data_IF_127598876151
#
_entry.id   IF_127598876151
#
_cell.length_a   1.000
_cell.length_b   1.000
_cell.length_c   1.000
_cell.angle_alpha   90.00
_cell.angle_beta   90.00
_cell.angle_gamma   90.00
#
_symmetry.space_group_name_H-M   'P 1'
#
loop_
_entity.id
_entity.type
_entity.pdbx_description
1 polymer ?
#
# COMPACT_ATOMS: atom_id res chain seq x y z
N UNK A 1 1.72 19.46 -9.14
CA UNK A 1 0.80 19.18 -8.16
C UNK A 1 -0.26 18.70 -8.60
N UNK A 2 -0.78 17.95 -7.93
CA UNK A 2 -1.74 16.43 -8.36
C UNK A 2 -3.45 16.81 -8.16
N UNK A 3 -4.19 16.70 -9.04
CA UNK A 3 -5.67 17.28 -8.73
C UNK A 3 -6.54 15.84 -9.06
N UNK A 4 -7.19 15.35 -8.09
CA UNK A 4 -8.02 14.24 -8.37
C UNK A 4 -9.58 14.56 -7.78
N UNK A 5 -9.94 13.10 -8.03
CA UNK A 5 -11.46 13.36 -7.50
C UNK A 5 -11.40 11.45 -6.87
N UNK A 6 -10.59 10.88 -6.94
CA UNK A 6 -10.69 9.56 -5.96
C UNK A 6 -11.65 8.42 -6.53
N UNK A 7 -12.53 8.51 -7.75
CA UNK A 7 -12.91 7.74 -8.13
C UNK A 7 -12.21 6.40 -8.94
N UNK A 8 -12.52 5.59 -8.84
CA UNK A 8 -12.31 4.41 -9.59
C UNK A 8 -12.37 4.53 -11.19
N UNK A 9 -11.58 4.22 -11.92
CA UNK A 9 -11.88 4.34 -13.28
C UNK A 9 -11.47 3.30 -13.71
N UNK A 10 -11.21 1.83 -13.14
CA UNK A 10 -11.26 0.39 -13.50
C UNK A 10 -12.61 -0.21 -12.67
N UNK A 11 -12.73 -1.81 -12.75
CA UNK A 11 -13.43 -2.57 -12.92
C UNK A 11 -13.05 -2.70 -11.10
N UNK A 12 -14.11 -2.28 -10.49
CA UNK A 12 -14.34 -2.60 -8.21
C UNK A 12 -15.00 -3.37 -7.70
N UNK A 13 -15.14 -3.64 -7.02
CA UNK A 13 -16.27 -4.07 -5.94
C UNK A 13 -17.80 -3.48 -5.49
N UNK A 14 -18.71 -3.72 -5.66
CA UNK A 14 -19.90 -2.95 -5.83
C UNK A 14 -19.91 -2.49 -4.41
N UNK A 15 -20.20 -1.28 -3.96
CA UNK A 15 -20.63 -0.58 -2.85
C UNK A 15 -21.56 0.22 -2.99
N UNK A 16 -22.63 0.59 -2.05
CA UNK A 16 -22.14 -0.52 -0.57
C UNK A 16 -22.70 -1.78 -0.82
N UNK A 17 -22.44 -3.16 -0.01
CA UNK A 17 -22.65 -4.28 0.07
C UNK A 17 -22.13 -4.43 1.86
N UNK A 18 -23.26 -6.04 1.98
CA UNK A 18 -22.63 -6.43 3.24
C UNK A 18 -21.82 -6.51 3.80
N UNK A 19 -20.94 -6.68 3.58
CA UNK A 19 -19.37 -6.36 4.53
C UNK A 19 -18.64 -4.59 4.35
N UNK A 20 -19.22 -3.63 3.66
CA UNK A 20 -18.98 -2.26 3.76
C UNK A 20 -20.24 -1.64 3.19
N UNK A 21 -20.91 -0.89 4.24
CA UNK A 21 -22.39 -0.33 4.00
C UNK A 21 -22.14 1.43 3.53
N UNK A 22 -20.42 1.34 2.92
CA UNK A 22 -20.28 2.88 2.16
C UNK A 22 -20.41 3.05 1.11
N UNK A 23 -20.74 3.98 0.51
CA UNK A 23 -21.04 4.31 -1.17
C UNK A 23 -20.01 5.63 -1.32
N UNK A 24 -19.63 5.03 -2.65
CA UNK A 24 -17.98 5.87 -3.36
C UNK A 24 -18.79 6.92 -3.83
N UNK A 25 -17.94 8.12 -3.36
CA UNK A 25 -18.48 9.38 -3.85
C UNK A 25 -17.10 9.91 -3.88
N UNK A 26 -17.18 11.31 -5.36
CA UNK A 26 -16.12 12.17 -5.76
C UNK A 26 -15.71 12.80 -4.38
N UNK A 27 -14.05 13.13 -4.06
CA UNK A 27 -13.14 13.16 -3.45
C UNK A 27 -12.46 14.79 -3.99
N UNK A 28 -12.06 15.48 -3.02
CA UNK A 28 -11.37 17.12 -3.73
C UNK A 28 -9.76 16.70 -3.23
N UNK A 29 -8.84 15.89 -4.18
CA UNK A 29 -7.77 16.31 -3.61
C UNK A 29 -6.56 16.66 -4.34
N UNK A 30 -5.80 17.46 -3.59
CA UNK A 30 -5.31 18.61 -3.87
C UNK A 30 -3.47 18.45 -3.37
N UNK A 31 -2.76 17.40 -4.08
CA UNK A 31 -1.74 17.42 -3.52
C UNK A 31 0.01 17.85 -4.17
N UNK A 32 0.66 18.86 -3.33
CA UNK A 32 2.07 18.88 -3.73
C UNK A 32 3.18 18.54 -3.54
N UNK A 33 3.79 17.01 -4.74
CA UNK A 33 4.77 16.36 -4.34
C UNK A 33 5.77 16.81 -4.73
N UNK A 34 7.18 16.66 -5.14
CA UNK A 34 8.49 16.72 -5.47
C UNK A 34 8.02 16.18 -6.56
N UNK A 35 8.94 17.13 -7.47
CA UNK A 35 8.99 16.85 -9.07
C UNK A 35 10.64 16.07 -9.23
N UNK A 36 11.45 16.39 -8.14
CA UNK A 36 12.69 15.95 -8.61
C UNK A 36 12.81 15.13 -6.72
N UNK A 37 12.69 14.68 -6.62
CA UNK A 37 12.48 13.56 -4.86
C UNK A 37 14.09 13.43 -4.58
N UNK A 38 14.02 13.88 -3.56
CA UNK A 38 15.39 13.46 -2.91
C UNK A 38 15.90 12.64 -1.76
N UNK A 39 16.13 11.83 -1.33
CA UNK A 39 16.14 11.01 -0.28
C UNK A 39 16.72 11.72 1.37
N UNK A 40 15.47 11.53 1.64
CA UNK A 40 15.94 11.99 3.20
C UNK A 40 16.85 11.26 4.29
N UNK A 41 17.63 12.23 4.67
CA UNK A 41 18.56 12.08 5.64
C UNK A 41 18.19 10.93 6.70
N UNK A 42 16.76 10.79 6.83
CA UNK A 42 16.32 10.06 8.08
C UNK A 42 14.94 9.41 7.33
N UNK A 43 14.87 8.26 7.63
CA UNK A 43 13.26 7.41 7.67
C UNK A 43 12.60 8.47 7.95
N UNK A 44 11.14 8.29 7.68
CA UNK A 44 9.85 8.38 8.57
C UNK A 44 8.86 7.81 8.63
N UNK A 45 8.64 7.24 9.84
CA UNK A 45 7.75 6.01 9.86
C UNK A 45 6.51 6.21 9.35
N UNK A 46 6.00 5.44 8.37
CA UNK A 46 4.58 5.85 8.04
C UNK A 46 3.79 5.95 9.18
N UNK A 47 2.70 6.64 8.75
CA UNK A 47 1.19 6.68 10.15
C UNK A 47 -0.42 6.61 9.05
N UNK A 48 -1.03 6.65 10.19
CA UNK A 48 -2.51 6.77 9.30
C UNK A 48 -2.67 8.27 7.81
N UNK A 49 -2.55 8.04 7.16
CA UNK A 49 -1.98 8.89 6.34
C UNK A 49 -2.00 8.28 4.88
N UNK A 50 -2.97 8.74 3.74
CA UNK A 50 -2.21 8.17 2.68
C UNK A 50 -0.99 8.46 1.89
N UNK A 51 -0.42 7.18 1.90
CA UNK A 51 0.94 7.09 1.80
C UNK A 51 1.42 7.74 -0.18
N UNK A 52 0.31 7.42 -1.28
CA UNK A 52 1.04 7.72 -2.30
C UNK A 52 -0.47 8.51 -2.67
N UNK A 53 -0.88 8.63 -4.38
CA UNK A 53 -2.04 8.81 -5.25
C UNK A 53 -1.48 7.78 -6.33
N UNK A 54 -2.70 7.54 -7.06
CA UNK A 54 -2.34 6.26 -8.43
C UNK A 54 -2.34 7.41 -9.49
N UNK A 55 -2.09 7.03 -10.53
CA UNK A 55 -2.42 7.55 -11.55
C UNK A 55 -3.68 7.98 -11.93
N UNK A 56 -4.75 6.91 -11.75
CA UNK A 56 -6.23 7.10 -12.10
C UNK A 56 -6.67 8.63 -10.79
N UNK A 57 -5.72 8.78 -9.62
CA UNK A 57 -6.14 9.46 -8.70
C UNK A 57 -6.86 9.09 -7.52
N UNK A 58 -7.20 7.95 -7.01
CA UNK A 58 -7.44 7.33 -6.06
C UNK A 58 -6.25 6.95 -5.49
N UNK A 59 -6.32 7.08 -4.19
CA UNK A 59 -4.92 6.97 -3.23
C UNK A 59 -4.87 5.79 -2.68
N UNK A 60 -3.33 5.83 -2.36
CA UNK A 60 -2.78 4.38 -1.41
C UNK A 60 -2.55 4.86 -0.15
N UNK A 61 -3.25 4.10 0.91
CA UNK A 61 -3.56 4.10 2.09
C UNK A 61 -3.53 2.70 2.68
N UNK A 62 -2.45 1.89 2.98
CA UNK A 62 -2.15 1.11 3.01
C UNK A 62 -2.40 0.38 4.73
N UNK A 63 -2.23 1.61 5.24
CA UNK A 63 -2.78 1.44 7.35
C UNK A 63 -4.33 0.92 7.23
N UNK A 64 -4.96 0.67 8.14
CA UNK A 64 -6.13 0.79 8.86
C UNK A 64 -5.40 1.53 10.11
N UNK A 65 -6.81 2.07 10.36
CA UNK A 65 -7.52 2.55 11.54
C UNK A 65 -7.66 2.06 13.07
N UNK A 66 -7.45 0.47 12.65
CA UNK A 66 -8.64 -0.49 13.36
C UNK A 66 -7.16 -0.97 14.32
N UNK A 67 -7.72 -0.75 15.62
CA UNK A 67 -6.99 -0.84 16.95
C UNK A 67 -7.25 -2.03 17.80
N UNK A 68 -6.63 -2.82 18.34
CA UNK A 68 -6.48 -4.14 19.72
C UNK A 68 -7.89 -2.86 20.65
N UNK A 69 -8.70 -3.79 20.83
CA UNK A 69 -9.91 -3.26 21.77
C UNK A 69 -10.41 -1.75 21.90
N UNK A 70 -10.12 -1.36 20.30
CA UNK A 70 -10.51 -0.09 20.00
C UNK A 70 -9.86 1.07 20.53
N UNK A 71 -8.90 0.51 21.04
CA UNK A 71 -8.14 1.67 21.85
C UNK A 71 -6.14 1.88 20.95
N UNK A 72 -5.93 3.53 19.95
CA UNK A 72 -4.90 3.63 19.27
C UNK A 72 -3.86 3.57 20.50
N UNK A 73 -4.13 3.56 22.03
CA UNK A 73 -2.76 3.68 22.62
C UNK A 73 -2.52 2.36 22.92
N UNK A 74 -3.46 1.19 22.78
CA UNK A 74 -2.74 -0.22 23.20
C UNK A 74 -0.86 -0.34 22.18
N UNK A 75 -0.86 0.46 21.14
CA UNK A 75 0.25 0.02 20.30
C UNK A 75 -0.19 -1.33 19.24
N UNK A 76 -0.99 -1.52 19.25
CA UNK A 76 -1.62 -3.08 18.36
C UNK A 76 -2.55 -2.20 17.66
N UNK A 77 -2.44 -2.08 16.24
CA UNK A 77 -2.66 -1.62 15.03
C UNK A 77 -3.27 -3.04 14.13
N UNK A 78 -4.31 -3.41 14.00
CA UNK A 78 -4.27 -4.50 12.54
C UNK A 78 -3.69 -4.17 11.49
N UNK A 79 -3.42 -5.14 10.71
CA UNK A 79 -2.95 -5.07 9.39
C UNK A 79 -4.11 -5.17 8.71
N UNK A 80 -4.04 -4.11 7.38
CA UNK A 80 -5.50 -4.35 6.81
C UNK A 80 -5.68 -5.36 5.77
N UNK A 81 -4.56 -6.20 5.55
CA UNK A 81 -5.06 -7.51 4.52
C UNK A 81 -4.68 -8.70 4.96
N UNK A 82 -4.16 -8.72 6.72
CA UNK A 82 -4.36 -9.57 7.43
C UNK A 82 -5.60 -10.80 7.38
N UNK A 83 -7.22 -9.67 7.29
CA UNK A 83 -8.15 -10.45 7.36
C UNK A 83 -8.66 -10.77 8.84
N UNK A 84 -7.99 -10.17 9.69
CA UNK A 84 -8.27 -10.10 11.53
C UNK A 84 -9.29 -9.53 11.73
N UNK A 85 -9.58 -8.33 10.80
CA UNK A 85 -10.78 -7.21 10.94
C UNK A 85 -11.21 -7.50 9.17
N UNK A 86 -12.58 -7.93 9.16
CA UNK A 86 -13.64 -7.38 7.68
C UNK A 86 -13.52 -6.07 7.60
N UNK A 87 -12.61 -5.36 6.74
CA UNK A 87 -12.42 -4.30 6.25
C UNK A 87 -13.52 -3.94 5.20
N UNK A 88 -14.27 -5.40 4.41
CA UNK A 88 -15.03 -5.55 3.35
C UNK A 88 -14.14 -5.45 2.28
N UNK A 89 -12.97 -5.40 2.14
CA UNK A 89 -11.83 -5.38 0.75
C UNK A 89 -12.79 -5.98 -0.31
N UNK A 90 -12.85 -5.38 -2.17
CA UNK A 90 -12.45 -5.78 -3.06
C UNK A 90 -11.77 -6.42 -3.32
N UNK A 91 -11.28 -7.06 -5.06
CA UNK A 91 -10.71 -7.34 -5.76
C UNK A 91 -9.46 -6.43 -6.01
N UNK A 92 -9.35 -5.32 -5.87
CA UNK A 92 -8.54 -4.46 -5.95
C UNK A 92 -7.68 -4.23 -4.78
N UNK A 93 -7.72 -4.89 -3.40
CA UNK A 93 -7.17 -4.82 -2.49
C UNK A 93 -7.54 -3.42 -1.64
N UNK A 94 -9.13 -3.10 -1.99
CA UNK A 94 -9.52 -1.39 -1.85
C UNK A 94 -11.04 -1.67 -0.93
N UNK A 95 -11.21 -0.68 -0.20
CA UNK A 95 -12.78 -0.45 0.36
C UNK A 95 -12.78 0.93 0.56
N UNK A 96 -14.44 1.01 0.73
CA UNK A 96 -14.76 3.20 0.80
C UNK A 96 -15.23 2.85 1.94
N UNK A 97 -14.21 4.42 2.46
CA UNK A 97 -14.42 4.89 3.85
C UNK A 97 -15.61 5.52 4.01
N UNK A 98 -15.90 5.74 5.21
CA UNK A 98 -17.39 6.40 5.65
C UNK A 98 -17.72 7.83 4.70
N UNK A 99 -16.17 8.67 4.91
CA UNK A 99 -16.68 9.22 3.99
C UNK A 99 -16.74 9.25 2.09
N UNK A 100 -16.84 8.34 2.19
CA UNK A 100 -17.41 7.83 0.35
C UNK A 100 -15.81 7.60 -0.48
N UNK A 101 -14.75 7.99 0.28
CA UNK A 101 -13.37 7.50 -0.69
C UNK A 101 -12.79 6.31 -0.71
N UNK A 102 -13.05 5.48 -1.73
CA UNK A 102 -12.26 4.36 -2.12
C UNK A 102 -10.50 4.86 -2.12
N UNK A 103 -10.03 3.50 -1.91
CA UNK A 103 -8.72 3.40 -1.79
C UNK A 103 -8.05 2.36 -1.40
N UNK A 104 -7.00 2.25 -2.14
CA UNK A 104 -6.03 0.79 -2.27
C UNK A 104 -5.53 0.52 -0.46
N UNK A 105 -5.67 -0.56 -0.36
CA UNK A 105 -4.67 -0.87 0.87
C UNK A 105 -3.31 -1.80 0.50
N UNK A 106 -3.76 -2.17 -0.42
CA UNK A 106 -2.67 -3.26 -1.73
C UNK A 106 -2.80 -2.98 -2.97
N UNK A 107 -2.51 -3.44 -3.50
CA UNK A 107 -1.96 -3.98 -5.09
C UNK A 107 -3.51 -3.75 -6.03
N UNK A 108 -3.51 -2.86 -6.85
CA UNK A 108 -4.48 -2.54 -7.50
C UNK A 108 -4.92 -3.17 -8.58
N UNK A 109 -4.96 -5.01 -8.39
CA UNK A 109 -4.74 -5.56 -10.03
C UNK A 109 -5.92 -5.14 -11.12
N UNK A 110 -6.86 -4.74 -10.76
CA UNK A 110 -7.63 -4.15 -11.90
C UNK A 110 -7.40 -3.01 -12.60
N UNK A 111 -6.68 -2.37 -11.64
CA UNK A 111 -6.11 -1.14 -12.15
C UNK A 111 -4.56 -1.51 -13.41
N UNK A 112 -4.15 -2.33 -12.37
CA UNK A 112 -3.07 -2.84 -13.53
C UNK A 112 -3.31 -3.20 -15.00
N UNK A 113 -4.48 -4.06 -15.06
CA UNK A 113 -5.09 -4.40 -15.97
C UNK A 113 -5.59 -3.78 -16.81
N UNK A 114 -6.43 -2.73 -16.49
CA UNK A 114 -6.33 -1.39 -16.91
C UNK A 114 -5.58 -0.21 -18.02
N UNK A 115 -4.61 -0.44 -17.27
CA UNK A 115 -3.02 -0.20 -18.07
C UNK A 115 -2.51 -0.86 -18.87
N UNK A 116 -2.74 -1.80 -19.11
CA UNK A 116 -2.79 -3.12 -20.22
C UNK A 116 -1.53 -3.50 -19.80
N UNK A 117 -0.98 -3.83 -18.06
CA UNK A 117 0.11 -4.47 -17.46
C UNK A 117 -0.54 -5.80 -16.94
N UNK A 118 0.15 -6.47 -16.81
CA UNK A 118 -0.02 -8.01 -15.80
C UNK A 118 1.12 -8.08 -14.51
N UNK A 119 0.53 -9.36 -14.20
CA UNK A 119 1.78 -9.62 -12.97
C UNK A 119 3.14 -9.92 -13.62
N UNK A 120 4.07 -9.77 -14.38
CA UNK A 120 5.17 -9.81 -15.24
C UNK A 120 5.68 -8.08 -16.09
N UNK A 121 5.02 -7.07 -15.77
CA UNK A 121 5.31 -5.54 -16.02
C UNK A 121 6.01 -5.08 -15.06
N UNK A 122 6.55 -4.05 -15.48
CA UNK A 122 7.26 -2.97 -14.27
C UNK A 122 6.58 -1.92 -14.49
N UNK A 123 5.22 -1.96 -13.86
CA UNK A 123 4.03 -0.68 -14.41
C UNK A 123 4.32 0.26 -13.83
N UNK A 124 3.86 1.58 -13.94
CA UNK A 124 4.32 3.08 -13.04
C UNK A 124 3.00 3.19 -12.79
N UNK A 125 2.34 2.78 -11.38
CA UNK A 125 1.39 2.68 -10.72
C UNK A 125 0.71 4.22 -9.85
N UNK A 126 2.07 5.43 -9.69
CA UNK A 126 1.42 6.43 -9.48
C UNK A 126 2.86 7.19 -8.05
N UNK A 127 2.37 8.10 -7.76
CA UNK A 127 3.57 8.87 -6.68
C UNK A 127 3.38 8.69 -5.34
N UNK A 128 4.27 8.57 -4.78
CA UNK A 128 4.57 8.49 -3.26
C UNK A 128 4.41 10.17 -2.54
N UNK A 129 4.04 10.37 -1.53
CA UNK A 129 3.67 11.60 -1.26
C UNK A 129 4.65 12.51 -0.99
N UNK A 130 6.15 12.15 -0.98
CA UNK A 130 7.65 12.20 -1.04
C UNK A 130 7.96 12.67 -2.71
N UNK A 131 7.18 11.93 -3.77
CA UNK A 131 7.34 12.19 -4.77
C UNK A 131 8.41 11.20 -5.89
N UNK A 132 8.84 10.50 -4.75
CA UNK A 132 9.61 8.59 -5.67
C UNK A 132 8.35 8.18 -6.34
N UNK A 133 9.03 7.63 -7.48
CA UNK A 133 7.53 6.73 -8.34
C UNK A 133 7.14 5.49 -7.30
N UNK A 134 5.86 4.91 -7.46
CA UNK A 134 4.99 3.63 -7.01
C UNK A 134 4.97 2.57 -8.51
N UNK A 135 5.35 1.46 -8.60
CA UNK A 135 5.16 0.12 -9.89
C UNK A 135 5.08 -0.60 -9.09
N UNK A 136 4.10 -1.25 -10.31
CA UNK A 136 4.08 -2.41 -9.78
C UNK A 136 4.82 -3.92 -9.07
N UNK A 137 4.39 -4.75 -9.03
CA UNK A 137 5.56 -5.80 -8.10
C UNK A 137 6.86 -5.77 -8.61
N UNK A 138 7.04 -6.03 -9.78
CA UNK A 138 8.34 -6.18 -10.74
C UNK A 138 8.95 -5.14 -10.93
N UNK A 139 10.48 -5.47 -11.53
CA UNK A 139 11.32 -4.59 -11.76
C UNK A 139 12.51 -5.74 -11.98
N UNK A 140 13.56 -4.46 -12.91
CA UNK A 140 14.99 -4.99 -13.44
C UNK A 140 15.67 -6.50 -12.34
N UNK A 141 15.89 -7.32 -13.10
CA UNK A 141 17.11 -8.50 -11.86
C UNK A 141 17.96 -7.19 -11.78
N UNK A 142 18.73 -6.55 -12.68
CA UNK A 142 19.96 -6.35 -12.13
C UNK A 142 19.49 -4.71 -12.33
N UNK A 143 19.33 -4.17 -11.23
CA UNK A 143 18.63 -2.36 -10.68
C UNK A 143 19.10 -1.73 -12.00
N UNK A 144 20.23 -1.83 -12.28
CA UNK A 144 21.27 -1.01 -13.06
C UNK A 144 21.41 -1.24 -14.67
N UNK A 145 20.23 -2.32 -15.25
CA UNK A 145 20.05 -2.43 -16.80
C UNK A 145 18.78 -2.89 -17.25
N UNK A 146 18.14 -2.55 -18.36
CA UNK A 146 16.84 -2.39 -18.52
C UNK A 146 16.70 -3.51 -19.55
N UNK A 147 17.78 -4.43 -19.72
CA UNK A 147 18.15 -5.39 -20.06
C UNK A 147 17.71 -6.35 -19.53
N UNK A 148 18.23 -6.55 -18.89
CA UNK A 148 18.44 -7.79 -17.72
C UNK A 148 17.29 -8.40 -17.49
N UNK A 149 16.04 -8.20 -18.16
CA UNK A 149 14.41 -8.81 -17.66
C UNK A 149 14.07 -8.87 -16.14
N UNK A 150 12.84 -8.77 -16.17
CA UNK A 150 12.03 -8.36 -14.76
C UNK A 150 11.66 -9.45 -14.35
N UNK A 151 11.27 -9.25 -12.69
CA UNK A 151 11.48 -10.46 -11.84
C UNK A 151 10.43 -9.43 -10.71
N UNK A 152 9.76 -10.31 -9.68
CA UNK A 152 8.86 -9.70 -8.54
C UNK A 152 9.77 -9.46 -8.09
N UNK A 153 9.48 -8.09 -7.28
CA UNK A 153 10.48 -7.84 -5.95
C UNK A 153 9.64 -8.17 -4.77
N UNK A 154 10.53 -8.57 -3.75
CA UNK A 154 10.32 -8.83 -2.58
C UNK A 154 10.71 -8.39 -1.15
N UNK A 155 10.07 -8.24 -0.47
CA UNK A 155 10.06 -7.48 0.68
C UNK A 155 10.85 -7.70 1.86
N UNK A 156 11.56 -6.55 2.43
CA UNK A 156 12.44 -7.24 3.58
C UNK A 156 11.88 -7.02 4.81
N UNK A 157 10.58 -7.38 4.94
CA UNK A 157 10.04 -7.27 6.14
C UNK A 157 8.98 -8.76 5.99
N UNK A 158 9.35 -9.30 7.59
CA UNK A 158 8.97 -10.88 7.65
C UNK A 158 8.19 -10.85 9.15
N UNK A 159 7.09 -11.96 9.43
CA UNK A 159 6.42 -11.86 10.87
C UNK A 159 7.81 -12.47 11.76
N UNK A 160 7.95 -11.54 13.10
CA UNK A 160 8.52 -12.11 13.86
C UNK A 160 8.25 -13.51 14.06
N UNK A 161 9.42 -14.49 14.82
CA UNK A 161 9.01 -15.38 15.76
C UNK A 161 8.89 -15.48 16.62
N UNK A 162 7.86 -16.33 16.94
CA UNK A 162 7.79 -16.79 19.14
C UNK A 162 6.65 -15.88 19.14
N UNK A 163 6.11 -15.07 20.41
CA UNK A 163 4.63 -14.96 21.12
C UNK A 163 4.94 -13.22 21.36
N UNK A 164 3.88 -12.80 21.41
CA UNK A 164 3.45 -11.11 21.57
C UNK A 164 3.72 -11.39 23.24
N UNK A 165 4.61 -10.61 23.62
CA UNK A 165 4.76 -9.84 25.54
C UNK A 165 3.51 -9.95 26.21
N UNK A 166 2.39 -9.05 25.33
CA UNK A 166 1.33 -8.55 25.95
C UNK A 166 0.58 -8.03 24.67
N UNK A 167 -0.58 -7.20 25.34
CA UNK A 167 -1.47 -7.02 24.31
C UNK A 167 -2.36 -7.88 23.73
N UNK A 168 -2.49 -8.43 22.40
CA UNK A 168 -2.99 -9.62 22.13
C UNK A 168 -2.80 -11.02 22.56
N UNK A 169 -1.79 -10.73 23.03
CA UNK A 169 -0.72 -12.35 23.05
C UNK A 169 -1.14 -13.03 21.89
N UNK A 170 -0.71 -14.59 22.15
CA UNK A 170 -0.54 -15.34 21.35
C UNK A 170 0.93 -15.02 20.42
N UNK A 171 0.58 -16.25 19.03
CA UNK A 171 1.78 -15.85 18.23
C UNK A 171 1.72 -14.62 17.31
N UNK A 172 2.91 -14.58 16.80
CA UNK A 172 3.25 -13.60 16.09
C UNK A 172 2.87 -13.81 14.99
N UNK A 173 1.58 -13.28 13.75
CA UNK A 173 1.20 -14.29 12.41
C UNK A 173 0.63 -13.28 11.62
N UNK A 174 1.06 -11.89 12.06
CA UNK A 174 0.53 -10.96 10.69
C UNK A 174 -0.49 -10.43 11.29
N UNK A 175 -1.50 -10.48 11.93
CA UNK A 175 -2.78 -10.04 12.14
C UNK A 175 -2.33 -7.94 12.66
N UNK A 176 -1.48 -7.85 12.89
CA UNK A 176 -0.52 -6.96 13.61
C UNK A 176 0.16 -6.36 13.00
N UNK A 177 0.42 -4.66 12.50
CA UNK A 177 1.77 -4.50 11.72
C UNK A 177 2.77 -4.47 13.00
N UNK A 178 2.12 -4.57 13.95
CA UNK A 178 3.20 -4.61 15.24
C UNK A 178 4.47 -6.48 15.00
N UNK A 179 3.89 -7.19 14.14
CA UNK A 179 3.53 -8.56 14.36
C UNK A 179 4.93 -8.36 13.37
N UNK A 180 5.33 -7.81 12.21
CA UNK A 180 6.22 -7.51 11.24
C UNK A 180 7.26 -6.83 11.78
N UNK A 181 8.57 -7.54 11.38
CA UNK A 181 9.93 -7.14 11.64
C UNK A 181 10.30 -6.67 10.22
N UNK A 182 12.01 -5.51 9.92
CA UNK A 182 12.29 -5.53 8.99
C UNK A 182 13.65 -6.28 9.11
N UNK A 183 14.21 -6.65 7.66
CA UNK A 183 15.48 -7.49 7.96
C UNK A 183 16.30 -7.23 6.66
N UNK A 184 17.20 -6.19 7.04
CA UNK A 184 18.23 -5.87 5.93
C UNK A 184 18.56 -7.13 5.23
N UNK A 185 18.71 -6.59 3.89
CA UNK A 185 18.74 -7.74 3.06
C UNK A 185 18.38 -8.91 2.57
N UNK A 186 16.97 -9.29 3.46
CA UNK A 186 15.87 -10.45 3.37
C UNK A 186 15.20 -10.46 2.27
N UNK A 187 14.83 -9.66 1.77
CA UNK A 187 14.52 -9.72 -0.21
C UNK A 187 15.03 -8.43 -0.78
N UNK A 188 14.38 -7.97 -1.69
CA UNK A 188 15.06 -7.08 -2.60
C UNK A 188 14.67 -5.54 -2.07
N UNK A 189 13.77 -5.14 -1.31
CA UNK A 189 13.22 -4.04 -1.07
C UNK A 189 13.68 -3.21 0.51
N UNK A 190 14.05 -2.19 0.62
CA UNK A 190 14.79 -1.83 1.44
C UNK A 190 13.42 -1.44 2.83
N UNK A 191 13.69 -0.69 4.33
CA UNK A 191 13.01 -0.62 4.99
C UNK A 191 11.50 0.29 4.45
N UNK A 192 11.58 1.38 3.05
CA UNK A 192 10.74 2.09 2.87
C UNK A 192 9.79 1.01 2.05
N UNK A 193 9.81 -0.28 1.56
CA UNK A 193 9.78 -1.07 0.74
C UNK A 193 10.03 0.03 -0.64
N UNK A 194 11.25 0.24 -0.80
CA UNK A 194 11.93 0.93 -2.28
C UNK A 194 13.08 0.26 -2.86
N UNK A 195 13.00 0.30 -3.91
CA UNK A 195 15.08 -0.19 -4.45
C UNK A 195 15.33 1.05 -5.84
N UNK A 196 16.49 1.85 -5.73
CA UNK A 196 17.37 2.45 -6.53
C UNK A 196 16.88 1.21 -7.74
N UNK A 197 16.83 1.91 -9.05
CA UNK A 197 17.32 1.13 -10.45
C UNK A 197 16.75 2.24 -11.61
N UNK A 198 17.10 1.60 -12.88
CA UNK A 198 16.37 1.85 -14.30
C UNK A 198 14.99 2.09 -14.44
N UNK A 199 14.12 2.44 -14.85
CA UNK A 199 13.00 2.81 -15.26
C UNK A 199 12.58 2.83 -16.30
N UNK A 200 11.58 2.14 -16.91
CA UNK A 200 10.96 2.00 -18.25
C UNK A 200 10.92 3.22 -19.15
#
# INVERSE_FOLDING_TARGET
IIEANGLPDHEHGQFPNRRNPNRISPQRYRYRVPANPEVAEKITPFGLQPFGIAVNGVVFDPGAAEFWRRDPRSGWQYEALSGAVDLGMDVNHAHVQPTGAYHYHGIPTKLIEKLGGNDEDMLLLGWAADGFPIYAPNAYVDADDPESGLKPMTSSYQIKRGTRPGGPGGKYDGSFVQDWEYIEELGDLDECNGRFGVTP
#
